data_IF_439447870170
#
_entry.id   IF_439447870170
#
_cell.length_a   1.000
_cell.length_b   1.000
_cell.length_c   1.000
_cell.angle_alpha   90.00
_cell.angle_beta   90.00
_cell.angle_gamma   90.00
#
_symmetry.space_group_name_H-M   'P 1'
#
loop_
_entity.id
_entity.type
_entity.pdbx_description
1 polymer ?
#
# COMPACT_ATOMS: atom_id res chain seq x y z
N UNK A 1 39.28 -26.37 -12.46
CA UNK A 1 37.71 -26.11 -12.25
C UNK A 1 37.79 -24.89 -11.59
N UNK A 2 37.13 -24.17 -11.91
CA UNK A 2 37.13 -22.78 -11.57
C UNK A 2 35.64 -22.48 -10.41
N UNK A 3 35.62 -22.28 -9.17
CA UNK A 3 34.79 -21.25 -8.26
C UNK A 3 34.78 -20.21 -8.55
N UNK A 4 34.06 -19.16 -8.62
CA UNK A 4 33.55 -18.13 -8.63
C UNK A 4 32.52 -17.82 -7.21
N UNK A 5 33.58 -16.78 -6.40
CA UNK A 5 32.39 -16.45 -5.32
C UNK A 5 31.96 -15.05 -5.78
N UNK A 6 30.57 -14.87 -5.84
CA UNK A 6 30.43 -13.12 -5.90
C UNK A 6 29.78 -12.50 -4.46
N UNK A 7 30.75 -11.40 -4.86
CA UNK A 7 31.01 -10.39 -3.93
C UNK A 7 29.70 -9.84 -2.84
N UNK A 8 29.86 -9.99 -1.81
CA UNK A 8 29.18 -9.16 -0.52
C UNK A 8 29.38 -7.73 -1.22
N UNK A 9 28.57 -6.69 -0.81
CA UNK A 9 28.94 -5.51 -0.35
C UNK A 9 28.27 -5.11 0.81
N UNK A 10 29.21 -5.11 1.60
CA UNK A 10 29.26 -4.12 3.09
C UNK A 10 28.72 -2.93 2.94
N UNK A 11 27.82 -2.48 3.84
CA UNK A 11 27.52 -0.92 3.62
C UNK A 11 27.88 -0.38 5.24
N UNK A 12 28.67 0.63 5.18
CA UNK A 12 29.13 0.87 6.26
C UNK A 12 28.54 2.12 6.60
N UNK A 13 28.26 2.03 7.84
CA UNK A 13 27.75 3.30 8.58
C UNK A 13 28.32 4.77 8.18
N UNK A 14 27.64 5.76 8.31
CA UNK A 14 27.68 7.01 8.65
C UNK A 14 26.85 8.15 9.21
N UNK A 15 27.06 8.50 10.31
CA UNK A 15 26.09 9.45 11.16
C UNK A 15 26.64 11.17 10.83
N UNK A 16 25.81 11.50 10.68
CA UNK A 16 25.93 13.38 11.64
C UNK A 16 25.01 13.70 12.10
N UNK A 17 24.96 14.48 12.66
CA UNK A 17 24.36 15.17 14.02
C UNK A 17 24.35 16.26 13.82
N UNK A 18 23.47 17.12 14.10
CA UNK A 18 23.00 18.61 14.73
C UNK A 18 23.72 20.05 13.26
N UNK A 19 22.33 21.00 13.28
CA UNK A 19 23.17 22.41 13.26
C UNK A 19 21.43 23.21 12.94
N UNK A 20 20.85 23.21 13.34
CA UNK A 20 20.02 25.11 13.44
C UNK A 20 20.14 25.88 12.42
N UNK A 21 18.68 26.90 12.27
CA UNK A 21 18.78 28.02 12.06
C UNK A 21 18.61 29.01 10.68
N UNK A 22 17.06 29.22 10.72
CA UNK A 22 16.38 30.88 10.41
C UNK A 22 15.36 30.75 9.95
N UNK A 23 14.67 31.78 10.70
CA UNK A 23 13.08 32.48 10.40
C UNK A 23 13.25 33.66 9.50
N UNK A 24 11.94 33.82 8.40
CA UNK A 24 11.39 35.11 7.96
C UNK A 24 10.23 34.84 7.33
N UNK A 25 9.39 35.68 7.28
CA UNK A 25 8.12 36.20 7.83
C UNK A 25 7.14 36.03 7.14
N UNK A 26 5.65 35.82 7.37
CA UNK A 26 4.41 35.86 6.68
C UNK A 26 3.82 37.30 6.87
N UNK A 27 3.22 38.16 6.30
CA UNK A 27 2.03 38.94 6.36
C UNK A 27 1.69 39.62 5.19
N UNK A 28 0.52 40.15 4.83
CA UNK A 28 -0.91 39.38 4.81
C UNK A 28 -1.52 39.81 3.58
N UNK A 29 -2.57 39.24 3.29
CA UNK A 29 -4.27 39.34 2.51
C UNK A 29 -4.14 39.59 1.43
N UNK A 30 -5.50 39.59 0.08
CA UNK A 30 -6.85 39.83 1.04
C UNK A 30 -7.63 38.40 0.14
N UNK A 31 -8.70 38.56 1.25
CA UNK A 31 -10.21 37.92 0.62
C UNK A 31 -10.97 38.27 -1.33
N UNK A 32 -11.66 37.04 -1.12
CA UNK A 32 -12.90 37.88 -2.25
C UNK A 32 -13.93 37.09 -1.52
N UNK A 33 -15.24 37.66 -1.09
CA UNK A 33 -17.18 37.65 -0.92
C UNK A 33 -17.50 37.18 -2.53
N UNK A 34 -18.14 35.95 -2.45
CA UNK A 34 -18.84 36.03 -3.60
C UNK A 34 -20.67 35.38 -3.06
N UNK A 35 -21.54 36.77 -3.11
CA UNK A 35 -22.66 36.13 -3.14
C UNK A 35 -23.60 34.77 -3.67
N UNK A 36 -24.72 34.37 -2.82
CA UNK A 36 -25.62 33.14 -3.36
C UNK A 36 -26.60 34.23 -4.31
N UNK A 37 -27.20 33.08 -5.17
CA UNK A 37 -28.34 33.19 -6.40
C UNK A 37 -28.70 32.11 -6.77
N UNK A 38 -29.99 31.82 -6.22
CA UNK A 38 -30.69 30.63 -6.22
C UNK A 38 -32.03 31.34 -7.04
N UNK A 39 -32.42 30.69 -8.14
CA UNK A 39 -33.86 30.25 -8.50
C UNK A 39 -33.54 29.91 -10.20
N UNK A 40 -35.14 28.32 -10.64
CA UNK A 40 -35.48 28.19 -11.30
C UNK A 40 -35.50 28.39 -12.98
N UNK A 41 -36.12 27.75 -13.57
CA UNK A 41 -36.42 26.12 -14.07
C UNK A 41 -37.42 26.52 -15.25
N UNK A 42 -37.69 25.37 -16.55
CA UNK A 42 -38.79 25.40 -16.69
C UNK A 42 -38.60 24.59 -18.50
N UNK A 43 -38.44 23.27 -18.30
CA UNK A 43 -39.85 22.46 -19.06
C UNK A 43 -39.83 22.56 -20.65
N UNK A 44 -39.16 21.72 -21.84
CA UNK A 44 -40.59 21.21 -22.44
C UNK A 44 -39.55 20.17 -23.52
N UNK A 45 -40.65 19.25 -23.20
CA UNK A 45 -40.44 17.94 -24.58
C UNK A 45 -40.23 17.77 -25.90
N UNK A 46 -40.05 17.24 -26.55
CA UNK A 46 -40.46 16.68 -28.01
C UNK A 46 -40.01 15.60 -28.40
N UNK A 47 -40.57 14.42 -27.67
CA UNK A 47 -40.65 12.80 -28.37
C UNK A 47 -41.52 12.81 -29.70
N UNK A 48 -40.58 12.09 -30.94
CA UNK A 48 -41.18 11.66 -32.23
C UNK A 48 -40.60 10.15 -32.46
N UNK A 49 -41.31 9.37 -32.70
CA UNK A 49 -40.84 7.99 -33.29
C UNK A 49 -41.26 8.05 -34.88
N UNK A 50 -40.26 7.71 -36.05
CA UNK A 50 -40.66 7.11 -36.73
C UNK A 50 -39.64 6.35 -37.40
N UNK A 51 -40.21 4.44 -37.49
CA UNK A 51 -39.23 3.75 -38.31
C UNK A 51 -40.09 3.77 -39.29
N UNK A 52 -39.11 3.71 -40.92
CA UNK A 52 -38.99 3.16 -42.05
C UNK A 52 -38.33 2.59 -43.03
N UNK A 53 -37.90 1.48 -42.97
CA UNK A 53 -37.66 0.21 -44.23
C UNK A 53 -36.34 1.20 -45.32
N UNK A 54 -35.48 -0.16 -44.76
CA UNK A 54 -34.10 0.15 -45.82
C UNK A 54 -34.41 -0.21 -47.31
N UNK A 55 -33.75 0.42 -48.16
CA UNK A 55 -33.18 -0.21 -49.61
C UNK A 55 -31.54 -0.14 -49.77
N UNK A 56 -31.08 -0.97 -50.04
CA UNK A 56 -29.77 -1.39 -50.60
C UNK A 56 -28.50 -0.36 -51.77
N UNK A 57 -27.72 0.51 -51.39
CA UNK A 57 -26.24 0.21 -52.02
C UNK A 57 -25.17 0.61 -51.44
N UNK A 58 -24.08 0.36 -51.74
CA UNK A 58 -23.11 -0.36 -50.48
C UNK A 58 -21.68 1.29 -50.22
N UNK A 59 -21.12 0.95 -49.91
CA UNK A 59 -19.89 2.23 -49.63
C UNK A 59 -20.14 3.38 -49.21
N UNK A 60 -19.77 2.90 -47.43
CA UNK A 60 -19.06 3.73 -46.72
C UNK A 60 -18.65 3.26 -45.56
N UNK A 61 -17.19 2.72 -45.47
CA UNK A 61 -17.27 2.26 -45.17
C UNK A 61 -15.85 3.13 -43.80
N UNK A 62 -16.76 3.30 -42.72
CA UNK A 62 -16.61 4.52 -41.55
C UNK A 62 -15.27 4.25 -40.87
N UNK A 63 -14.39 5.01 -40.95
CA UNK A 63 -13.46 6.06 -40.58
C UNK A 63 -13.91 6.16 -39.17
N UNK A 64 -14.89 6.07 -38.83
CA UNK A 64 -15.03 6.52 -37.33
C UNK A 64 -14.76 5.51 -36.45
N UNK A 65 -15.02 3.98 -36.38
CA UNK A 65 -14.34 3.14 -35.74
C UNK A 65 -13.19 2.69 -35.56
N UNK A 66 -12.31 3.19 -35.96
CA UNK A 66 -10.70 2.86 -35.87
C UNK A 66 -10.70 4.25 -34.85
N UNK A 67 -11.15 4.86 -35.10
CA UNK A 67 -10.63 6.07 -34.39
C UNK A 67 -11.26 6.14 -32.63
N UNK A 68 -13.10 5.47 -32.89
CA UNK A 68 -13.43 5.08 -31.82
C UNK A 68 -12.83 3.84 -30.92
N UNK A 69 -11.73 2.88 -31.13
CA UNK A 69 -11.44 1.95 -30.69
C UNK A 69 -10.04 2.39 -29.89
N UNK A 70 -9.26 3.45 -30.62
CA UNK A 70 -7.83 4.00 -29.82
C UNK A 70 -8.32 4.94 -28.70
N UNK A 71 -9.59 5.44 -29.16
CA UNK A 71 -9.69 6.66 -28.11
C UNK A 71 -10.66 5.81 -27.33
N UNK A 72 -10.95 4.93 -27.07
CA UNK A 72 -11.95 4.17 -26.19
C UNK A 72 -11.04 3.54 -25.40
N UNK A 73 -9.83 2.91 -25.25
CA UNK A 73 -8.89 1.66 -24.74
C UNK A 73 -7.86 3.37 -24.39
N UNK A 74 -7.57 4.60 -25.12
CA UNK A 74 -7.10 5.35 -24.41
C UNK A 74 -8.01 5.70 -23.37
N UNK A 75 -9.11 5.93 -23.56
CA UNK A 75 -9.68 5.98 -22.34
C UNK A 75 -10.23 4.87 -21.37
N UNK A 76 -10.19 4.14 -21.63
CA UNK A 76 -10.05 2.61 -20.57
C UNK A 76 -9.15 3.16 -19.41
N UNK A 77 -7.72 3.30 -20.00
CA UNK A 77 -6.30 4.06 -19.65
C UNK A 77 -6.55 5.24 -18.75
N UNK A 78 -7.23 5.82 -19.42
CA UNK A 78 -7.44 7.65 -18.94
C UNK A 78 -8.98 7.60 -17.77
N UNK A 79 -9.99 6.43 -17.76
CA UNK A 79 -10.80 6.03 -17.09
C UNK A 79 -10.47 5.52 -16.14
N UNK A 80 -9.03 4.52 -15.91
CA UNK A 80 -8.12 3.66 -15.19
C UNK A 80 -7.53 4.91 -14.06
N UNK A 81 -6.81 5.66 -14.94
CA UNK A 81 -6.21 7.01 -14.37
C UNK A 81 -7.24 7.88 -13.97
N UNK A 82 -8.40 7.91 -14.32
CA UNK A 82 -9.25 9.18 -13.44
C UNK A 82 -10.14 8.24 -12.31
N UNK A 83 -10.14 7.11 -12.24
CA UNK A 83 -10.98 6.20 -11.13
C UNK A 83 -9.65 6.46 -9.92
N UNK A 84 -8.33 6.22 -10.26
CA UNK A 84 -7.17 6.52 -9.64
C UNK A 84 -7.24 7.92 -9.12
N UNK A 85 -7.20 8.74 -10.08
CA UNK A 85 -7.04 10.21 -9.45
C UNK A 85 -7.83 10.59 -8.55
N UNK A 86 -9.44 9.73 -8.83
CA UNK A 86 -10.41 10.29 -7.80
C UNK A 86 -10.54 9.52 -6.76
N UNK A 87 -10.06 8.18 -6.88
CA UNK A 87 -9.46 7.44 -5.52
C UNK A 87 -8.74 8.00 -4.49
N UNK A 88 -7.66 8.39 -5.47
CA UNK A 88 -6.06 9.32 -4.81
C UNK A 88 -6.49 10.75 -4.11
N UNK A 89 -7.39 11.10 -4.97
CA UNK A 89 -8.12 12.60 -4.42
C UNK A 89 -8.87 11.95 -3.16
N UNK A 90 -10.02 11.23 -2.87
CA UNK A 90 -10.71 10.80 -1.77
C UNK A 90 -9.68 10.39 -0.78
N UNK A 91 -8.71 9.85 -1.08
CA UNK A 91 -7.67 9.34 0.15
C UNK A 91 -7.00 10.05 0.37
N UNK A 92 -6.52 11.14 -0.37
CA UNK A 92 -5.95 12.56 -0.11
C UNK A 92 -6.38 13.01 0.94
N UNK A 93 -7.68 13.30 0.53
CA UNK A 93 -8.82 14.12 1.51
C UNK A 93 -9.32 12.99 3.13
N UNK A 94 -9.14 12.19 2.99
CA UNK A 94 -9.55 11.06 4.15
C UNK A 94 -8.15 11.07 4.78
N UNK A 95 -6.78 10.49 4.07
CA UNK A 95 -5.83 10.75 5.36
C UNK A 95 -6.14 12.41 5.78
N UNK A 96 -5.88 13.70 5.33
CA UNK A 96 -5.98 14.86 5.70
C UNK A 96 -6.90 15.09 6.86
N UNK A 97 -8.26 14.29 6.75
CA UNK A 97 -9.29 14.48 7.72
C UNK A 97 -8.63 13.46 8.79
N UNK A 98 -8.66 12.70 8.70
CA UNK A 98 -7.77 11.61 9.82
C UNK A 98 -6.81 12.27 10.31
N UNK A 99 -5.44 12.77 9.61
CA UNK A 99 -4.74 13.47 10.84
C UNK A 99 -5.18 14.85 11.18
N UNK A 100 -6.67 14.69 10.94
CA UNK A 100 -6.89 16.21 12.18
C UNK A 100 -7.46 15.17 13.68
N UNK A 101 -6.32 16.16 14.25
CA UNK A 101 -5.88 16.14 15.64
C UNK A 101 -6.63 14.80 16.08
N UNK A 102 -7.51 14.01 16.15
CA UNK A 102 -8.16 12.95 16.69
C UNK A 102 -6.90 11.79 17.01
N UNK A 103 -6.58 11.43 15.90
CA UNK A 103 -5.94 10.14 15.60
C UNK A 103 -4.45 10.39 16.48
N UNK A 104 -3.59 11.67 15.93
CA UNK A 104 -2.96 12.30 16.57
C UNK A 104 -2.51 12.03 17.52
N UNK A 105 -3.70 12.96 18.46
CA UNK A 105 -3.75 12.23 20.05
C UNK A 105 -3.59 11.36 20.56
N UNK A 106 -4.53 10.05 19.91
CA UNK A 106 -4.77 8.49 20.05
C UNK A 106 -2.98 8.18 19.83
N UNK A 107 -1.97 8.19 19.00
CA UNK A 107 -0.87 8.00 18.81
C UNK A 107 0.11 8.54 20.05
N UNK A 108 -0.40 10.05 20.29
CA UNK A 108 0.97 10.61 21.25
C UNK A 108 0.37 9.92 22.45
N UNK A 109 -1.15 9.55 22.99
CA UNK A 109 -1.62 9.00 24.56
C UNK A 109 -1.27 7.57 24.30
N UNK A 110 -1.07 6.67 22.99
CA UNK A 110 -0.60 4.89 23.16
C UNK A 110 0.67 5.21 23.43
N UNK A 111 1.48 6.19 22.36
CA UNK A 111 3.18 5.81 22.42
C UNK A 111 3.11 6.43 24.15
N UNK A 112 2.95 7.06 24.98
CA UNK A 112 3.37 7.34 25.96
C UNK A 112 2.89 6.55 27.08
N UNK A 113 1.90 5.73 27.19
CA UNK A 113 1.13 4.45 27.91
C UNK A 113 2.08 3.34 27.48
N UNK A 114 2.38 3.27 26.17
CA UNK A 114 3.47 2.18 25.74
C UNK A 114 4.66 2.46 26.56
N UNK A 115 5.22 3.77 26.37
CA UNK A 115 6.87 4.50 26.86
C UNK A 115 6.46 3.85 28.18
N UNK A 116 5.65 4.22 29.40
CA UNK A 116 5.17 4.17 30.80
C UNK A 116 5.52 2.78 31.11
N UNK A 117 4.66 2.33 30.35
CA UNK A 117 4.45 0.41 30.35
C UNK A 117 6.14 -0.35 30.69
N UNK A 118 6.72 0.71 29.60
CA UNK A 118 8.49 -0.01 29.10
C UNK A 118 9.17 0.63 30.02
N UNK A 119 8.64 1.20 31.00
CA UNK A 119 9.96 2.25 31.68
C UNK A 119 9.51 1.28 33.34
N UNK A 120 8.32 1.05 33.87
CA UNK A 120 7.73 0.86 35.03
C UNK A 120 8.00 -0.82 34.87
N UNK A 121 8.19 -1.86 33.99
CA UNK A 121 8.90 -2.63 33.66
C UNK A 121 9.93 -3.33 34.85
N UNK A 122 9.29 -4.42 34.50
CA UNK A 122 10.54 -4.96 35.77
C UNK A 122 11.18 -6.21 35.29
N UNK A 123 10.49 -6.85 34.46
CA UNK A 123 11.14 -8.21 33.57
C UNK A 123 10.75 -8.28 32.05
N UNK A 124 11.78 -8.14 31.35
CA UNK A 124 11.52 -8.79 29.75
C UNK A 124 11.52 -10.48 29.41
N UNK A 125 10.69 -11.15 29.16
CA UNK A 125 10.59 -12.52 28.87
C UNK A 125 10.37 -12.38 27.35
N UNK A 126 11.82 -12.55 26.81
CA UNK A 126 11.55 -12.96 25.13
C UNK A 126 11.16 -14.53 24.98
N UNK A 127 9.92 -14.06 23.77
CA UNK A 127 9.51 -15.79 23.75
C UNK A 127 9.95 -16.55 22.53
N UNK A 128 9.89 -17.84 22.26
CA UNK A 128 9.57 -18.58 21.31
C UNK A 128 8.35 -18.46 20.60
N UNK A 129 8.40 -19.24 19.16
CA UNK A 129 7.29 -19.73 18.91
C UNK A 129 6.48 -20.54 19.13
N UNK A 130 6.89 -21.44 20.33
CA UNK A 130 5.97 -22.65 20.97
C UNK A 130 5.78 -22.25 22.51
N UNK A 131 6.12 -21.01 23.01
CA UNK A 131 6.34 -20.49 24.16
C UNK A 131 4.73 -19.04 24.09
N UNK A 132 4.67 -18.40 22.87
CA UNK A 132 3.88 -17.94 22.63
C UNK A 132 2.15 -19.01 22.58
N UNK A 133 1.54 -19.01 23.45
CA UNK A 133 0.61 -19.69 22.90
C UNK A 133 -1.06 -19.27 23.75
N UNK A 134 -2.17 -19.75 23.30
CA UNK A 134 -3.19 -19.41 24.21
C UNK A 134 -3.11 -19.45 26.03
N UNK A 135 -2.24 -20.52 26.21
CA UNK A 135 -2.78 -20.48 27.43
C UNK A 135 -1.60 -19.65 28.34
N UNK A 136 -0.71 -19.13 27.55
CA UNK A 136 0.13 -17.81 28.24
C UNK A 136 -1.06 -16.62 27.88
N UNK A 137 -1.75 -16.13 26.25
CA UNK A 137 -2.25 -15.62 26.52
C UNK A 137 -3.36 -15.28 27.73
N UNK A 138 -4.08 -16.46 27.90
CA UNK A 138 -4.95 -16.63 28.94
C UNK A 138 -4.30 -15.76 30.32
N UNK A 139 -3.05 -16.08 30.57
CA UNK A 139 -2.33 -16.25 31.76
C UNK A 139 -2.45 -14.51 31.87
N UNK A 140 -1.56 -13.65 30.82
CA UNK A 140 -1.91 -12.39 30.69
C UNK A 140 -3.13 -11.74 30.94
N UNK A 141 -4.02 -12.42 30.36
CA UNK A 141 -5.52 -11.68 30.62
C UNK A 141 -6.19 -11.67 31.55
N UNK A 142 -5.68 -12.65 32.80
CA UNK A 142 -6.40 -13.00 34.16
C UNK A 142 -5.15 -12.30 35.11
N UNK A 143 -3.98 -11.84 34.75
CA UNK A 143 -2.90 -11.14 35.44
C UNK A 143 -3.84 -9.59 35.12
N UNK A 144 -4.33 -9.06 34.04
CA UNK A 144 -4.73 -7.96 33.92
C UNK A 144 -6.35 -7.34 34.61
N UNK A 145 -6.94 -8.62 34.60
CA UNK A 145 -8.38 -8.67 35.36
C UNK A 145 -8.22 -8.25 36.94
N UNK A 146 -7.04 -9.45 37.36
CA UNK A 146 -6.45 -9.46 39.20
C UNK A 146 -6.29 -8.06 39.21
N UNK A 147 -5.13 -7.29 38.46
CA UNK A 147 -4.83 -6.12 38.57
C UNK A 147 -5.95 -5.07 38.74
N UNK A 148 -6.90 -4.99 37.86
CA UNK A 148 -7.74 -4.10 37.64
C UNK A 148 -8.76 -4.43 38.70
N UNK A 149 -9.45 -5.24 39.29
CA UNK A 149 -10.29 -5.60 40.28
C UNK A 149 -9.77 -5.15 41.27
N UNK A 150 -8.43 -5.72 42.03
CA UNK A 150 -7.40 -4.98 42.67
C UNK A 150 -7.71 -3.47 43.34
N UNK A 151 -7.32 -2.88 42.16
CA UNK A 151 -7.41 -1.53 42.32
C UNK A 151 -8.88 -0.46 42.26
N UNK A 152 -9.62 -1.22 42.22
CA UNK A 152 -10.95 -1.43 42.30
C UNK A 152 -11.20 -1.05 43.77
N UNK A 153 -10.76 -2.31 44.46
CA UNK A 153 -11.12 -2.73 45.95
C UNK A 153 -9.91 -1.87 46.83
N UNK A 154 -8.65 -1.17 46.54
CA UNK A 154 -7.53 -0.45 47.10
C UNK A 154 -8.36 0.90 47.41
N UNK A 155 -9.08 1.50 45.89
CA UNK A 155 -9.89 2.35 46.39
C UNK A 155 -10.83 3.13 47.09
N UNK A 156 -11.20 1.78 48.06
CA UNK A 156 -12.11 1.83 49.18
C UNK A 156 -11.25 1.34 50.33
N UNK A 157 -9.96 1.27 50.61
CA UNK A 157 -9.17 1.10 51.53
C UNK A 157 -8.13 1.14 51.73
N UNK A 158 -7.11 1.74 52.61
CA UNK A 158 -5.94 2.03 53.04
C UNK A 158 -4.91 0.65 53.21
N UNK A 159 -4.90 0.08 52.27
CA UNK A 159 -3.87 -1.14 52.22
C UNK A 159 -2.32 -1.37 51.81
N UNK A 160 -1.73 -1.26 52.28
CA UNK A 160 -0.12 -1.18 51.76
C UNK A 160 -0.20 -2.42 50.47
N UNK A 161 0.17 -2.15 49.39
CA UNK A 161 0.52 -3.39 48.74
C UNK A 161 1.60 -4.35 48.94
N UNK A 162 1.57 -4.82 48.60
CA UNK A 162 2.32 -6.72 49.12
C UNK A 162 3.47 -6.33 47.89
N UNK A 163 5.01 -7.14 48.29
CA UNK A 163 6.23 -6.60 47.68
C UNK A 163 6.00 -7.34 46.24
N UNK A 164 5.03 -8.39 46.01
CA UNK A 164 5.18 -9.33 45.17
C UNK A 164 4.15 -9.12 43.87
N UNK A 165 3.27 -8.21 43.66
CA UNK A 165 2.72 -7.53 42.95
C UNK A 165 2.96 -6.20 42.29
N UNK A 166 3.92 -5.96 42.19
CA UNK A 166 5.05 -4.86 41.36
C UNK A 166 5.61 -5.68 40.14
N UNK A 167 5.57 -6.89 39.68
CA UNK A 167 6.03 -7.02 38.88
C UNK A 167 5.33 -6.60 37.36
N UNK A 168 6.05 -6.02 36.84
CA UNK A 168 5.48 -5.72 35.42
C UNK A 168 6.34 -6.51 34.27
N UNK A 169 5.70 -7.31 33.88
CA UNK A 169 6.46 -8.10 33.28
C UNK A 169 6.41 -7.91 31.80
N UNK A 170 6.95 -7.48 30.48
CA UNK A 170 6.38 -7.90 29.33
C UNK A 170 7.37 -8.66 28.48
N UNK A 171 5.99 -9.09 27.45
CA UNK A 171 6.18 -10.83 26.76
C UNK A 171 6.93 -9.65 25.48
N UNK A 172 8.24 -10.72 24.67
CA UNK A 172 8.52 -9.93 23.30
C UNK A 172 8.39 -11.35 22.11
N UNK A 173 7.60 -11.13 21.45
CA UNK A 173 7.41 -12.25 20.44
C UNK A 173 8.03 -12.09 19.42
N UNK A 174 8.90 -11.96 18.59
CA UNK A 174 9.58 -11.75 17.26
C UNK A 174 9.73 -9.85 17.47
N UNK A 175 9.10 -9.52 16.53
CA UNK A 175 8.59 -7.84 16.54
C UNK A 175 7.98 -7.37 17.38
N UNK A 176 6.69 -8.00 17.88
CA UNK A 176 5.88 -7.95 19.04
C UNK A 176 6.50 -7.65 20.69
N UNK A 177 5.91 -6.52 20.70
CA UNK A 177 5.96 -6.44 22.42
C UNK A 177 4.37 -6.83 23.04
N UNK A 178 3.98 -7.18 23.99
CA UNK A 178 3.21 -7.49 24.71
C UNK A 178 2.93 -6.98 26.19
N UNK A 179 2.17 -6.08 26.80
CA UNK A 179 2.50 -5.42 28.20
C UNK A 179 0.72 -5.61 28.95
N UNK A 180 1.11 -5.47 29.77
CA UNK A 180 -0.22 -5.65 30.72
C UNK A 180 -0.77 -3.72 30.85
N UNK A 181 -1.50 -3.21 30.29
CA UNK A 181 -1.42 -1.66 30.64
C UNK A 181 -2.73 -1.62 31.93
N UNK A 182 -2.77 -0.33 32.18
CA UNK A 182 -3.57 -0.13 33.45
C UNK A 182 -5.42 -0.48 32.77
N UNK A 183 -5.99 -0.53 34.02
CA UNK A 183 -7.36 -1.06 33.65
C UNK A 183 -6.80 -2.92 33.54
N UNK A 184 -8.38 -3.54 33.10
CA UNK A 184 -8.21 -5.32 32.00
C UNK A 184 -8.22 -4.96 30.66
N UNK A 185 -6.65 -4.20 30.59
CA UNK A 185 -6.38 -3.80 29.07
C UNK A 185 -4.74 -4.18 28.73
N UNK A 186 -5.02 -5.02 27.46
CA UNK A 186 -3.60 -5.85 26.99
C UNK A 186 -2.98 -4.47 25.62
N UNK A 187 -1.89 -4.00 26.21
CA UNK A 187 -1.49 -3.38 25.02
C UNK A 187 -0.73 -4.68 24.20
N UNK A 188 -0.61 -4.35 22.87
CA UNK A 188 0.67 -4.69 21.27
C UNK A 188 1.09 -3.63 21.39
N UNK A 189 2.14 -4.23 21.23
CA UNK A 189 3.47 -3.16 20.35
C UNK A 189 4.07 -3.50 18.93
N UNK A 190 3.86 -3.41 17.88
CA UNK A 190 4.00 -3.89 16.50
C UNK A 190 5.34 -3.34 16.26
N UNK A 191 6.70 -3.60 16.04
CA UNK A 191 7.63 -3.14 15.25
C UNK A 191 7.59 -3.48 14.18
N UNK A 192 7.91 -2.82 12.98
CA UNK A 192 8.26 -2.65 11.97
C UNK A 192 9.37 -2.75 10.97
N UNK A 193 10.25 -2.97 10.53
CA UNK A 193 11.75 -3.16 9.87
C UNK A 193 11.86 -3.33 8.29
N UNK A 194 12.52 -2.71 7.63
CA UNK A 194 13.16 -2.89 6.25
C UNK A 194 14.80 -2.75 5.97
N UNK A 195 15.37 -3.37 5.38
CA UNK A 195 16.64 -3.59 5.06
C UNK A 195 17.39 -2.18 5.12
N UNK A 196 18.23 -2.22 6.33
CA UNK A 196 18.70 -0.81 6.71
C UNK A 196 17.81 -0.34 8.00
N UNK A 197 16.61 -0.90 8.82
CA UNK A 197 16.97 -0.23 10.06
C UNK A 197 15.00 -0.45 10.32
N UNK A 198 14.73 -0.67 11.38
CA UNK A 198 13.49 -0.45 11.86
C UNK A 198 12.82 0.73 11.57
N UNK A 199 11.35 0.11 11.18
CA UNK A 199 10.40 2.00 10.51
C UNK A 199 9.79 1.93 11.80
N UNK A 200 8.33 2.28 11.35
CA UNK A 200 7.59 2.60 12.48
C UNK A 200 6.85 1.54 13.60
N UNK A 201 6.67 2.56 14.47
CA UNK A 201 5.69 1.16 15.33
C UNK A 201 4.14 1.41 15.63
N UNK A 202 3.32 0.52 15.46
CA UNK A 202 2.30 0.73 15.44
C UNK A 202 1.64 0.19 17.31
N UNK A 203 0.90 0.42 17.89
CA UNK A 203 0.00 0.06 18.73
C UNK A 203 -1.38 -0.61 18.87
N UNK A 204 -1.88 -1.33 19.30
CA UNK A 204 -3.19 -2.05 19.69
C UNK A 204 -3.29 -2.11 21.07
N UNK A 205 -4.42 -2.11 21.55
CA UNK A 205 -5.06 -2.32 22.56
C UNK A 205 -6.31 -3.27 22.74
N UNK A 206 -5.87 -4.16 23.34
CA UNK A 206 -7.40 -5.18 23.86
C UNK A 206 -7.94 -4.92 25.08
N UNK A 207 -9.41 -5.05 25.27
CA UNK A 207 -9.75 -5.11 26.37
C UNK A 207 -10.71 -6.22 26.51
N UNK A 208 -11.22 -6.78 27.68
CA UNK A 208 -12.44 -7.18 28.14
C UNK A 208 -12.94 -7.01 29.09
N UNK A 209 -14.33 -6.71 29.33
CA UNK A 209 -15.33 -6.35 30.30
C UNK A 209 -14.76 -7.08 31.81
N UNK A 210 -15.10 -8.28 31.17
CA UNK A 210 -14.49 -9.69 32.60
C UNK A 210 -13.73 -10.90 31.71
N UNK A 211 -13.22 -11.55 32.36
CA UNK A 211 -12.31 -12.74 32.03
C UNK A 211 -13.43 -13.57 31.45
N UNK A 212 -14.82 -13.56 31.13
CA UNK A 212 -15.90 -14.52 30.55
C UNK A 212 -15.99 -13.93 28.91
N UNK A 213 -15.74 -12.76 29.09
CA UNK A 213 -16.66 -11.86 27.98
C UNK A 213 -15.42 -11.94 26.72
N UNK A 214 -15.83 -12.11 25.41
CA UNK A 214 -14.83 -11.98 24.37
C UNK A 214 -14.04 -10.52 24.31
N UNK A 215 -12.50 -10.52 23.83
CA UNK A 215 -11.74 -9.39 23.70
C UNK A 215 -12.47 -8.43 22.86
N UNK A 216 -12.35 -7.81 23.28
CA UNK A 216 -12.46 -6.21 21.84
C UNK A 216 -11.64 -5.39 20.99
N UNK A 217 -11.21 -4.94 20.48
CA UNK A 217 -10.17 -3.97 20.11
C UNK A 217 -10.53 -2.45 20.73
N UNK A 218 -9.65 -2.20 21.81
CA UNK A 218 -10.15 -0.59 22.37
C UNK A 218 -9.30 0.46 20.89
N UNK A 219 -9.02 0.46 21.12
CA UNK A 219 -7.90 0.97 20.61
C UNK A 219 -6.50 0.80 20.01
N UNK A 220 -6.38 1.74 18.70
CA UNK A 220 -4.69 1.08 18.14
C UNK A 220 -4.48 2.61 17.10
N UNK A 221 -2.91 2.39 16.51
CA UNK A 221 -2.66 3.43 16.11
C UNK A 221 -2.29 3.00 13.93
N UNK A 222 -2.94 1.78 14.02
CA UNK A 222 -3.15 0.88 12.55
C UNK A 222 -3.95 2.08 11.55
N UNK A 223 -3.12 1.89 10.27
CA UNK A 223 -3.61 2.50 9.21
C UNK A 223 -5.43 2.19 9.30
N UNK A 224 -6.26 3.13 8.96
CA UNK A 224 -7.35 2.92 8.60
C UNK A 224 -7.65 2.19 7.67
N UNK A 225 -7.03 2.09 6.77
CA UNK A 225 -6.72 1.67 5.13
C UNK A 225 -6.75 -0.02 5.54
N UNK A 226 -6.17 -0.72 6.65
CA UNK A 226 -5.65 -1.68 6.89
C UNK A 226 -7.08 -2.51 7.37
N UNK A 227 -7.41 -3.31 7.34
CA UNK A 227 -8.92 -4.67 7.73
C UNK A 227 -8.73 -4.85 9.05
N UNK A 228 -8.47 -3.88 9.77
CA UNK A 228 -8.63 -4.89 11.51
C UNK A 228 -10.08 -4.98 11.85
N UNK A 229 -10.95 -4.80 11.24
CA UNK A 229 -12.13 -4.74 11.67
C UNK A 229 -12.53 -5.86 11.48
N UNK A 230 -12.63 -6.03 9.94
CA UNK A 230 -12.54 -7.43 9.14
C UNK A 230 -11.80 -8.51 10.44
N UNK A 231 -10.20 -8.41 10.93
CA UNK A 231 -9.47 -9.25 11.31
C UNK A 231 -10.28 -9.23 13.07
N UNK A 232 -10.86 -8.09 13.34
CA UNK A 232 -11.21 -8.55 14.98
C UNK A 232 -12.45 -9.31 15.02
N UNK A 233 -13.00 -8.94 13.96
CA UNK A 233 -14.72 -10.13 13.82
C UNK A 233 -13.94 -11.85 13.50
N UNK A 234 -13.48 -11.67 12.47
CA UNK A 234 -12.89 -13.03 12.16
C UNK A 234 -11.93 -13.61 13.29
N UNK A 235 -11.05 -13.15 13.73
CA UNK A 235 -10.09 -13.99 14.72
C UNK A 235 -9.75 -13.50 16.05
N UNK A 236 -10.29 -12.25 16.17
CA UNK A 236 -10.43 -12.10 17.50
C UNK A 236 -11.49 -12.71 18.27
N UNK A 237 -12.55 -13.26 17.52
CA UNK A 237 -13.88 -13.77 18.31
C UNK A 237 -13.31 -15.30 18.74
N UNK A 238 -12.71 -15.93 17.67
CA UNK A 238 -12.06 -17.27 17.59
C UNK A 238 -10.64 -17.66 18.43
N UNK A 239 -9.68 -16.84 18.13
CA UNK A 239 -8.58 -17.26 18.83
C UNK A 239 -8.22 -15.57 18.55
N UNK A 240 -7.52 -15.31 19.59
CA UNK A 240 -7.25 -13.61 19.96
C UNK A 240 -5.64 -13.83 19.09
N UNK A 241 -4.71 -15.10 19.59
CA UNK A 241 -3.45 -15.22 19.47
C UNK A 241 -3.66 -15.34 17.97
N UNK A 242 -4.09 -15.43 17.10
CA UNK A 242 -3.96 -15.33 15.72
C UNK A 242 -4.19 -13.98 15.51
N UNK A 243 -5.09 -13.42 16.08
CA UNK A 243 -5.55 -12.05 15.91
C UNK A 243 -4.53 -11.55 15.93
N UNK A 244 -3.75 -11.36 16.73
CA UNK A 244 -2.18 -10.32 17.04
C UNK A 244 -1.30 -10.58 15.99
N UNK A 245 -1.25 -12.35 15.86
CA UNK A 245 -0.21 -12.60 15.04
C UNK A 245 -0.35 -11.75 13.03
N UNK A 246 -1.26 -11.91 13.14
CA UNK A 246 -2.23 -11.81 11.49
C UNK A 246 -2.06 -10.29 11.43
N UNK A 247 -2.19 -9.45 12.42
CA UNK A 247 -2.10 -7.72 12.79
C UNK A 247 -0.18 -7.17 12.43
N UNK A 248 0.17 -8.03 13.05
CA UNK A 248 1.74 -8.05 13.11
C UNK A 248 2.38 -8.47 11.48
N UNK A 249 1.57 -9.34 11.08
CA UNK A 249 2.46 -9.69 9.78
C UNK A 249 1.62 -8.49 8.76
N UNK A 250 0.31 -8.14 8.68
CA UNK A 250 0.03 -7.27 7.74
C UNK A 250 0.63 -6.31 7.93
N UNK A 251 0.75 -5.25 8.82
CA UNK A 251 1.47 -4.06 9.23
C UNK A 251 3.10 -4.39 8.44
N UNK A 252 3.52 -5.45 8.54
CA UNK A 252 4.84 -6.11 8.03
C UNK A 252 4.91 -5.84 6.68
N UNK A 253 3.96 -6.44 5.92
CA UNK A 253 3.62 -6.68 4.39
C UNK A 253 3.51 -5.29 3.85
N UNK A 254 2.76 -4.95 4.27
CA UNK A 254 2.00 -3.19 4.07
C UNK A 254 3.51 -2.37 4.43
N UNK A 255 4.67 -2.31 5.14
CA UNK A 255 6.03 -1.75 5.25
C UNK A 255 6.82 -2.22 4.10
N UNK A 256 6.99 -3.60 4.18
CA UNK A 256 7.85 -4.15 2.97
C UNK A 256 7.03 -3.50 1.79
N UNK A 257 6.15 -3.34 1.31
CA UNK A 257 5.37 -3.01 -0.30
C UNK A 257 5.53 -1.54 -0.35
N UNK A 258 5.61 -0.65 0.47
CA UNK A 258 5.86 0.83 0.47
C UNK A 258 7.24 1.00 0.37
N UNK A 259 7.85 0.19 1.47
CA UNK A 259 9.35 0.17 1.20
C UNK A 259 10.14 0.26 0.20
N UNK A 260 9.87 -0.91 -0.37
CA UNK A 260 10.11 -1.14 -2.04
C UNK A 260 9.60 -0.34 -3.05
N UNK A 261 8.68 0.11 -3.05
CA UNK A 261 7.84 1.44 -4.26
C UNK A 261 8.84 2.59 -3.81
N UNK A 262 9.26 3.07 -2.60
CA UNK A 262 9.85 3.98 -2.15
C UNK A 262 11.55 4.23 -2.77
N UNK A 263 12.28 2.76 -2.60
CA UNK A 263 13.35 2.47 -3.19
C UNK A 263 13.49 2.16 -4.64
N UNK A 264 12.60 1.76 -4.97
CA UNK A 264 12.32 2.20 -6.65
C UNK A 264 12.47 3.71 -7.67
N UNK A 265 11.90 4.33 -6.61
CA UNK A 265 11.41 5.46 -6.70
C UNK A 265 12.87 6.28 -6.71
N UNK A 266 13.74 5.81 -5.59
CA UNK A 266 14.67 6.62 -4.71
C UNK A 266 16.06 6.04 -6.25
N UNK A 267 16.21 4.72 -6.35
CA UNK A 267 17.29 4.16 -7.43
C UNK A 267 17.24 4.73 -8.51
N UNK A 268 15.52 4.29 -9.18
CA UNK A 268 15.39 4.20 -10.60
C UNK A 268 14.47 5.81 -11.10
N UNK A 269 14.26 6.11 -10.62
CA UNK A 269 13.32 7.09 -10.45
C UNK A 269 13.71 8.23 -11.84
N UNK A 270 14.62 8.18 -12.39
CA UNK A 270 14.63 8.90 -13.64
C UNK A 270 14.26 8.21 -14.85
N UNK A 271 13.99 6.56 -14.92
CA UNK A 271 13.36 6.00 -15.76
C UNK A 271 12.02 5.45 -15.86
N UNK A 272 11.48 5.93 -14.40
CA UNK A 272 9.98 5.62 -13.83
C UNK A 272 9.29 7.30 -14.37
N UNK A 273 8.62 7.04 -15.13
CA UNK A 273 7.96 8.44 -15.73
C UNK A 273 6.43 8.45 -15.05
N UNK A 274 5.86 7.43 -14.64
CA UNK A 274 4.26 7.89 -13.95
C UNK A 274 4.67 6.46 -12.86
N UNK A 275 4.18 6.92 -11.49
CA UNK A 275 4.27 5.67 -10.09
C UNK A 275 2.98 5.89 -9.91
N UNK A 276 2.06 5.39 -9.96
CA UNK A 276 0.86 5.35 -9.16
C UNK A 276 0.98 4.09 -7.77
N UNK A 277 0.48 4.38 -6.85
CA UNK A 277 -0.24 3.20 -6.06
C UNK A 277 -1.57 3.60 -4.65
N UNK A 278 -2.19 2.53 -4.02
CA UNK A 278 -3.15 2.79 -3.41
C UNK A 278 -2.55 3.16 -2.04
N UNK A 279 -2.63 3.21 -1.12
CA UNK A 279 -2.95 3.13 0.27
C UNK A 279 -1.99 2.19 1.27
N UNK A 280 -2.66 1.13 1.07
CA UNK A 280 -2.03 0.06 1.38
C UNK A 280 -1.01 -0.92 0.45
N UNK A 281 -0.34 -0.21 -0.45
CA UNK A 281 0.33 -0.61 -1.90
C UNK A 281 0.06 -2.18 -2.29
N UNK A 282 -1.38 -2.07 -2.26
CA UNK A 282 -2.00 -3.84 -2.93
C UNK A 282 -2.20 -3.62 -4.39
N UNK A 283 -1.88 -2.34 -4.79
CA UNK A 283 -2.11 -2.01 -6.12
C UNK A 283 -0.73 -1.27 -6.65
N UNK A 284 -0.16 -1.34 -7.30
CA UNK A 284 1.54 -0.48 -7.98
C UNK A 284 1.35 -0.58 -9.19
N UNK A 285 1.42 0.53 -9.97
CA UNK A 285 1.31 0.64 -10.85
C UNK A 285 2.44 1.93 -11.54
N UNK A 286 3.49 1.70 -12.63
CA UNK A 286 4.54 2.48 -13.30
C UNK A 286 4.48 2.10 -14.57
N UNK A 287 5.19 3.16 -14.81
CA UNK A 287 5.73 3.37 -16.45
C UNK A 287 6.81 3.76 -16.84
N UNK A 288 7.27 3.06 -17.52
CA UNK A 288 8.79 3.35 -18.30
C UNK A 288 8.74 3.73 -19.57
N UNK A 289 9.87 4.75 -19.70
CA UNK A 289 10.06 4.96 -21.32
C UNK A 289 11.02 4.83 -21.77
N UNK A 290 11.05 3.78 -22.38
CA UNK A 290 12.58 3.20 -23.11
C UNK A 290 12.23 3.06 -24.73
N UNK A 291 13.50 4.05 -25.13
CA UNK A 291 13.18 4.36 -26.32
C UNK A 291 12.00 4.72 -27.03
N UNK A 292 11.64 4.03 -28.56
CA UNK A 292 10.16 4.54 -29.19
C UNK A 292 9.84 3.84 -28.35
N UNK A 293 9.34 2.61 -27.03
CA UNK A 293 8.44 2.04 -26.52
C UNK A 293 8.02 2.92 -25.01
N UNK A 294 6.89 2.31 -24.56
CA UNK A 294 6.26 2.73 -23.43
C UNK A 294 5.97 1.39 -22.74
N UNK A 295 6.64 1.41 -21.59
CA UNK A 295 6.33 -0.40 -20.79
C UNK A 295 5.36 -0.07 -19.46
N UNK A 296 4.09 -0.42 -19.56
CA UNK A 296 3.10 -0.21 -18.26
C UNK A 296 3.11 -1.45 -17.45
N UNK A 297 3.64 -1.35 -15.65
CA UNK A 297 3.37 -2.57 -15.38
C UNK A 297 2.74 -2.54 -14.47
N UNK A 298 1.54 -3.59 -14.16
CA UNK A 298 0.47 -3.44 -13.09
C UNK A 298 0.93 -4.57 -12.20
N UNK A 299 1.02 -4.16 -10.54
CA UNK A 299 0.59 -5.35 -9.45
C UNK A 299 -0.42 -5.17 -9.04
N UNK A 300 -0.77 -6.63 -8.63
CA UNK A 300 -1.84 -6.68 -7.88
C UNK A 300 -1.53 -7.57 -6.68
N UNK A 301 -1.73 -7.58 -5.05
CA UNK A 301 -2.14 -7.89 -3.76
C UNK A 301 -3.46 -8.56 -3.71
N UNK A 302 -3.67 -9.56 -3.87
CA UNK A 302 -4.86 -9.87 -3.40
C UNK A 302 -4.52 -10.55 -2.29
N UNK A 303 -3.61 -11.04 -1.44
CA UNK A 303 -3.13 -11.23 -0.02
C UNK A 303 -2.62 -9.97 0.26
N UNK A 304 -3.09 -9.10 1.38
CA UNK A 304 -2.58 -8.60 2.07
C UNK A 304 -1.68 -8.51 2.97
N UNK A 305 -1.29 -9.58 3.54
CA UNK A 305 -0.20 -10.67 4.50
C UNK A 305 0.99 -10.53 3.40
N UNK A 306 0.78 -10.69 1.88
CA UNK A 306 2.00 -11.25 0.86
C UNK A 306 2.93 -9.79 0.72
N UNK A 307 3.85 -10.28 0.49
CA UNK A 307 4.97 -8.87 -0.14
C UNK A 307 5.02 -9.48 -1.69
N UNK A 308 4.59 -10.64 -2.10
CA UNK A 308 5.03 -11.00 -3.43
C UNK A 308 3.92 -10.49 -4.66
N UNK A 309 3.57 -10.04 -5.52
CA UNK A 309 2.02 -9.35 -6.45
C UNK A 309 1.48 -10.90 -6.42
N UNK A 310 0.29 -11.38 -6.13
CA UNK A 310 -1.02 -12.05 -6.87
C UNK A 310 -0.79 -12.14 -8.67
N UNK A 311 -0.93 -10.98 -9.12
CA UNK A 311 -0.96 -10.82 -10.22
C UNK A 311 -0.43 -9.57 -10.57
N UNK A 312 0.32 -10.15 -12.35
CA UNK A 312 1.14 -8.95 -12.80
C UNK A 312 0.70 -8.86 -14.49
N UNK A 313 0.91 -7.88 -14.41
CA UNK A 313 1.33 -7.57 -15.84
C UNK A 313 2.01 -6.96 -16.61
N UNK A 314 3.01 -6.89 -17.37
CA UNK A 314 3.95 -6.07 -17.83
C UNK A 314 3.81 -6.08 -19.68
N UNK A 315 3.14 -4.79 -20.08
CA UNK A 315 2.96 -4.30 -21.64
C UNK A 315 4.13 -3.54 -22.33
N UNK A 316 4.89 -4.14 -23.53
CA UNK A 316 5.77 -2.95 -24.21
C UNK A 316 4.60 -2.55 -25.31
N UNK A 317 4.79 -1.10 -25.52
CA UNK A 317 3.59 -0.08 -26.46
C UNK A 317 4.57 -0.02 -27.35
N UNK A 318 4.66 0.09 -28.78
CA UNK A 318 5.48 0.55 -29.83
C UNK A 318 4.96 2.23 -29.83
N UNK A 319 5.91 2.82 -30.07
CA UNK A 319 6.01 4.27 -29.81
C UNK A 319 6.04 4.86 -31.58
N UNK A 320 5.13 5.66 -32.09
CA UNK A 320 4.51 5.52 -33.80
C UNK A 320 5.97 6.74 -34.38
N UNK A 321 7.47 7.16 -33.20
CA UNK A 321 7.91 7.55 -33.78
C UNK A 321 8.98 7.46 -35.09
N UNK A 322 8.67 6.00 -35.05
CA UNK A 322 9.36 5.72 -36.05
C UNK A 322 8.54 5.32 -37.39
N UNK A 323 7.71 5.19 -37.49
CA UNK A 323 6.38 4.89 -38.59
C UNK A 323 7.03 6.13 -39.72
N UNK A 324 7.31 6.91 -39.84
CA UNK A 324 7.46 8.58 -40.45
C UNK A 324 8.67 8.42 -41.74
N UNK A 325 9.96 7.40 -41.17
CA UNK A 325 11.06 7.36 -41.51
C UNK A 325 10.92 6.19 -42.40
N UNK A 326 9.98 5.05 -42.52
CA UNK A 326 10.65 4.13 -43.53
C UNK A 326 9.46 4.31 -44.53
N UNK A 327 8.62 4.99 -44.69
CA UNK A 327 7.70 5.51 -45.77
C UNK A 327 7.62 5.89 -47.29
N UNK A 328 8.94 6.59 -46.98
CA UNK A 328 9.52 7.04 -48.41
C UNK A 328 10.01 6.81 -49.57
N UNK A 329 9.95 5.14 -49.39
CA UNK A 329 11.14 4.61 -50.35
C UNK A 329 9.94 3.25 -50.40
N UNK A 330 8.94 3.15 -50.88
CA UNK A 330 8.84 1.62 -52.04
C UNK A 330 6.57 1.94 -52.22
N UNK A 331 6.88 2.58 -53.74
CA UNK A 331 5.55 2.09 -54.61
C UNK A 331 4.44 1.16 -54.30
N UNK A 332 3.63 1.36 -54.08
CA UNK A 332 2.35 1.46 -54.45
C UNK A 332 1.85 -0.26 -54.62
N UNK A 333 1.37 -0.96 -53.50
CA UNK A 333 0.43 -2.38 -53.72
C UNK A 333 -0.61 -2.20 -52.98
N UNK A 334 -1.59 -2.29 -53.04
CA UNK A 334 -3.55 -2.63 -52.50
C UNK A 334 -3.44 -3.88 -51.76
N UNK A 335 -3.66 -3.58 -50.71
CA UNK A 335 -3.83 -4.78 -48.75
C UNK A 335 -4.05 -4.38 -48.25
N UNK A 336 -5.12 -4.56 -47.83
CA UNK A 336 -6.03 -4.39 -46.48
C UNK A 336 -5.43 -5.04 -45.22
N UNK A 337 -5.02 -4.34 -44.02
CA UNK A 337 -5.11 -4.26 -42.91
C UNK A 337 -4.29 -3.54 -42.24
N UNK A 338 -4.53 -2.14 -41.42
CA UNK A 338 -3.70 -0.84 -41.32
C UNK A 338 -3.21 -1.89 -39.67
N UNK A 339 -2.17 -1.70 -39.53
CA UNK A 339 -1.43 -2.31 -38.52
C UNK A 339 -1.92 -1.78 -36.84
N UNK A 340 -2.92 -2.79 -36.33
CA UNK A 340 -2.85 -2.63 -35.13
C UNK A 340 -1.71 -3.03 -34.53
N UNK A 341 -1.06 -2.02 -33.69
CA UNK A 341 -0.03 -2.18 -32.77
C UNK A 341 -0.29 -2.83 -31.42
N UNK A 342 -0.36 -3.97 -31.29
CA UNK A 342 -0.65 -5.25 -30.58
C UNK A 342 0.40 -4.50 -29.52
N UNK A 343 -0.48 -4.41 -27.88
CA UNK A 343 1.66 -4.42 -26.89
C UNK A 343 1.46 -5.63 -26.86
N UNK A 344 3.23 -5.81 -26.76
CA UNK A 344 3.72 -7.12 -26.16
C UNK A 344 3.95 -7.59 -24.85
N UNK A 345 3.34 -8.46 -24.93
CA UNK A 345 3.68 -8.88 -23.18
C UNK A 345 5.51 -8.88 -23.34
N UNK A 346 5.54 -8.78 -21.83
CA UNK A 346 7.16 -8.96 -21.74
C UNK A 346 6.71 -10.02 -20.27
N UNK A 347 6.62 -11.34 -20.71
CA UNK A 347 6.90 -12.69 -19.55
C UNK A 347 7.96 -12.80 -18.49
N UNK A 348 9.15 -12.56 -19.24
CA UNK A 348 10.52 -12.41 -18.74
C UNK A 348 10.54 -11.44 -17.06
N UNK A 349 9.74 -10.43 -17.55
CA UNK A 349 9.56 -9.33 -16.69
C UNK A 349 8.32 -9.79 -15.81
N UNK A 350 7.17 -10.59 -16.27
CA UNK A 350 6.44 -10.78 -15.42
C UNK A 350 7.15 -12.24 -14.22
N UNK A 351 8.03 -12.64 -14.73
CA UNK A 351 8.50 -13.99 -13.84
C UNK A 351 8.92 -13.13 -12.87
N UNK A 352 10.31 -12.57 -13.35
CA UNK A 352 10.82 -11.58 -12.21
C UNK A 352 10.43 -11.07 -11.16
N UNK A 353 9.16 -10.17 -11.48
CA UNK A 353 8.02 -10.02 -10.29
C UNK A 353 6.92 -10.58 -9.36
N UNK A 354 7.06 -12.26 -9.81
CA UNK A 354 6.59 -13.37 -9.20
C UNK A 354 7.62 -14.01 -8.14
N UNK A 355 8.84 -13.84 -8.53
CA UNK A 355 10.04 -14.52 -7.27
C UNK A 355 10.85 -13.20 -6.47
N UNK A 356 10.80 -12.24 -6.76
CA UNK A 356 12.14 -11.19 -6.39
C UNK A 356 11.10 -9.86 -5.98
N UNK A 357 11.77 -9.22 -4.63
CA UNK A 357 11.48 -8.19 -4.42
C UNK A 357 11.44 -7.29 -5.88
N UNK A 358 10.55 -6.31 -5.13
CA UNK A 358 10.12 -5.18 -6.27
C UNK A 358 11.27 -4.52 -7.07
N UNK A 359 12.83 -4.34 -6.02
CA UNK A 359 13.79 -3.99 -6.73
C UNK A 359 14.87 -4.65 -7.67
N UNK A 360 14.74 -5.77 -6.75
CA UNK A 360 15.23 -6.96 -7.66
C UNK A 360 14.75 -6.93 -8.72
N UNK A 361 13.57 -6.84 -9.11
CA UNK A 361 12.67 -7.43 -10.44
C UNK A 361 13.15 -6.60 -11.07
N UNK A 362 12.83 -5.30 -10.44
CA UNK A 362 13.10 -4.06 -11.62
C UNK A 362 14.99 -3.97 -12.27
N UNK A 363 15.70 -4.23 -11.33
CA UNK A 363 17.15 -4.25 -12.01
C UNK A 363 16.75 -5.75 -13.06
N UNK A 364 16.63 -6.80 -12.64
CA UNK A 364 16.36 -7.83 -13.59
C UNK A 364 15.97 -7.11 -15.03
N UNK A 365 14.35 -6.71 -15.06
CA UNK A 365 14.03 -6.12 -15.91
C UNK A 365 14.47 -5.32 -16.82
N UNK A 366 15.14 -4.22 -16.21
CA UNK A 366 15.88 -2.96 -17.19
C UNK A 366 17.06 -3.76 -17.47
N UNK A 367 17.52 -4.47 -17.01
CA UNK A 367 19.09 -5.41 -17.62
C UNK A 367 18.60 -6.03 -18.99
N UNK A 368 17.26 -6.54 -19.28
CA UNK A 368 17.00 -6.79 -20.03
C UNK A 368 16.24 -6.81 -21.44
N UNK A 369 15.71 -5.63 -21.14
CA UNK A 369 14.77 -4.39 -21.65
C UNK A 369 14.38 -4.22 -22.95
N UNK A 370 16.27 -3.95 -23.67
CA UNK A 370 16.14 -3.04 -24.73
C UNK A 370 16.28 -4.29 -25.46
N UNK A 371 17.17 -5.40 -25.25
CA UNK A 371 17.33 -5.89 -26.32
C UNK A 371 15.98 -7.22 -26.44
N UNK A 372 15.14 -7.24 -25.47
CA UNK A 372 13.99 -7.78 -25.60
C UNK A 372 12.95 -7.50 -26.29
N UNK A 373 12.95 -5.77 -26.62
CA UNK A 373 11.98 -4.96 -27.25
C UNK A 373 12.04 -5.03 -28.28
N UNK A 374 13.45 -5.02 -29.06
CA UNK A 374 14.45 -5.13 -30.10
C UNK A 374 13.98 -6.65 -30.95
N UNK A 375 14.17 -7.33 -30.22
CA UNK A 375 13.63 -8.53 -30.71
C UNK A 375 12.31 -9.08 -31.21
N UNK A 376 11.62 -8.39 -30.11
CA UNK A 376 9.92 -8.72 -30.35
C UNK A 376 9.33 -7.61 -31.63
N UNK A 377 10.07 -6.23 -31.50
CA UNK A 377 9.65 -5.42 -32.85
C UNK A 377 10.12 -5.47 -33.77
N UNK A 378 11.31 -5.51 -33.92
CA UNK A 378 12.12 -5.78 -35.51
C UNK A 378 11.68 -7.18 -35.83
N UNK A 379 11.31 -8.24 -35.40
CA UNK A 379 10.82 -9.47 -36.19
C UNK A 379 9.05 -9.43 -36.49
N UNK A 380 8.69 -8.30 -36.17
CA UNK A 380 7.40 -7.95 -36.95
C UNK A 380 7.46 -6.95 -38.20
N UNK A 381 8.51 -6.60 -38.62
CA UNK A 381 8.31 -5.96 -39.61
C UNK A 381 9.00 -6.62 -40.97
N UNK A 382 8.46 -7.45 -41.97
CA UNK A 382 8.69 -8.25 -42.98
C UNK A 382 9.20 -7.66 -43.66
N UNK A 383 9.77 -8.39 -44.51
CA UNK A 383 11.07 -7.86 -45.61
C UNK A 383 10.89 -7.53 -47.01
#
# INVERSE_FOLDING_TARGET
AGSKSYYGIEWVNRGYLIGHNSAIPLSPSPSPSFCRKRRRGMDSDVEESLRKRQRKNPYFVDSSSRKNFMQEEDIRLEITRARFSNVLKRHGELTERLSRDSDKMVFERLQKEFDAARVSQTEEICLDGEEWNDGLLATIRERVHMEADRKTMLGDTNMVPGPHFQEKTTYKVGSKVICCLEGARIGIQYGTSFPGGPCELYHCVLESKSFLEKMTVLEHTIPFFLPIREAENDLLSSNAMKFIDYIGELLQAYVDRREQVQLIKELYGDQIRELYHSLPYHMVEFVLDVSDCKVTVSLRYADLVSVLPSRIRVLAWPSKKNSINAATLNRKESGVLGSHQIPARLSYAEDALRTMSLPEAFAEIVLKLSRELQHIFHHQSPS
#
